data_IF_227642534626
#
_entry.id   IF_227642534626
#
_cell.length_a   1.000
_cell.length_b   1.000
_cell.length_c   1.000
_cell.angle_alpha   90.00
_cell.angle_beta   90.00
_cell.angle_gamma   90.00
#
_symmetry.space_group_name_H-M   'P 1'
#
loop_
_entity.id
_entity.type
_entity.pdbx_description
1 polymer ?
#
# COMPACT_ATOMS: atom_id res chain seq x y z
N UNK A 1 33.17 -8.94 23.78
CA UNK A 1 33.23 -9.85 22.58
C UNK A 1 31.89 -9.92 21.52
N UNK A 2 31.92 -9.74 20.37
CA UNK A 2 31.11 -9.24 19.98
C UNK A 2 30.82 -10.76 19.09
N UNK A 3 29.78 -11.79 19.17
CA UNK A 3 29.60 -12.51 19.06
C UNK A 3 29.25 -12.68 17.37
N UNK A 4 30.11 -13.60 16.35
CA UNK A 4 30.16 -13.57 15.41
C UNK A 4 28.93 -14.74 15.13
N UNK A 5 27.76 -13.76 14.44
CA UNK A 5 26.51 -14.88 13.81
C UNK A 5 27.33 -16.13 12.78
N UNK A 6 26.61 -17.37 13.17
CA UNK A 6 27.19 -18.74 12.13
C UNK A 6 26.32 -17.92 10.92
N UNK A 7 27.13 -18.57 9.36
CA UNK A 7 27.19 -17.90 8.95
C UNK A 7 26.03 -19.48 7.83
N UNK A 8 24.71 -19.41 7.83
CA UNK A 8 23.93 -20.54 7.36
C UNK A 8 23.46 -19.99 5.08
N UNK A 9 24.09 -21.00 4.63
CA UNK A 9 23.94 -20.76 3.46
C UNK A 9 22.78 -20.69 2.93
N UNK A 10 21.72 -21.28 3.56
CA UNK A 10 19.95 -21.10 3.13
C UNK A 10 19.58 -20.06 3.94
N UNK A 11 20.12 -19.29 4.27
CA UNK A 11 19.88 -17.84 4.47
C UNK A 11 19.31 -16.53 3.31
N UNK A 12 20.42 -16.76 2.28
CA UNK A 12 20.00 -16.59 0.94
C UNK A 12 19.54 -17.24 -0.34
N UNK A 13 19.18 -18.25 0.31
CA UNK A 13 18.04 -19.52 -0.61
C UNK A 13 17.16 -18.61 -1.45
N UNK A 14 16.20 -17.87 -0.72
CA UNK A 14 15.15 -17.19 -1.46
C UNK A 14 15.53 -15.66 -2.03
N UNK A 15 16.82 -14.80 -1.74
CA UNK A 15 17.04 -14.02 -2.76
C UNK A 15 17.13 -14.42 -4.44
N UNK A 16 16.47 -13.12 -4.64
CA UNK A 16 16.23 -13.76 -6.59
C UNK A 16 17.26 -13.51 -6.98
N UNK A 17 17.78 -14.24 -8.36
CA UNK A 17 19.10 -14.43 -9.12
C UNK A 17 19.04 -13.12 -9.08
N UNK A 18 20.94 -12.86 -8.97
CA UNK A 18 21.87 -11.62 -9.39
C UNK A 18 21.45 -11.29 -10.55
N UNK A 19 20.94 -9.92 -10.60
CA UNK A 19 20.50 -9.05 -11.94
C UNK A 19 18.72 -9.25 -12.61
N UNK A 20 17.88 -10.34 -11.42
CA UNK A 20 16.36 -10.63 -11.41
C UNK A 20 16.13 -9.84 -10.61
N UNK A 21 14.93 -9.24 -10.75
CA UNK A 21 14.03 -8.50 -9.75
C UNK A 21 12.70 -9.86 -9.51
N UNK A 22 12.54 -9.29 -8.20
CA UNK A 22 11.39 -10.27 -7.80
C UNK A 22 9.55 -9.77 -8.22
N UNK A 23 9.07 -10.87 -8.73
CA UNK A 23 8.09 -10.81 -9.36
C UNK A 23 7.05 -9.80 -8.89
N UNK A 24 6.34 -9.04 -9.47
CA UNK A 24 5.20 -8.40 -8.71
C UNK A 24 4.15 -8.97 -8.59
N UNK A 25 3.85 -9.16 -7.73
CA UNK A 25 2.43 -9.64 -6.26
C UNK A 25 1.34 -8.88 -7.27
N UNK A 26 0.25 -9.41 -7.94
CA UNK A 26 -0.84 -9.53 -8.29
C UNK A 26 -2.21 -9.90 -7.73
N UNK A 27 -3.19 -9.65 -6.90
CA UNK A 27 -3.85 -9.89 -6.18
C UNK A 27 -5.63 -9.13 -6.63
N UNK A 28 -5.90 -9.68 -7.94
CA UNK A 28 -7.27 -9.34 -8.78
C UNK A 28 -8.40 -9.27 -7.29
N UNK A 29 -8.58 -10.19 -6.78
CA UNK A 29 -9.44 -10.37 -5.65
C UNK A 29 -9.77 -9.48 -4.58
N UNK A 30 -8.61 -9.22 -3.76
CA UNK A 30 -8.19 -7.93 -3.34
C UNK A 30 -8.63 -6.94 -3.38
N UNK A 31 -8.18 -6.15 -4.87
CA UNK A 31 -8.30 -5.23 -5.53
C UNK A 31 -10.31 -4.90 -5.82
N UNK A 32 -10.69 -6.12 -6.04
CA UNK A 32 -11.97 -5.91 -6.72
C UNK A 32 -12.17 -5.90 -4.98
N UNK A 33 -12.03 -6.55 -3.86
CA UNK A 33 -12.59 -5.91 -2.57
C UNK A 33 -12.18 -4.62 -2.19
N UNK A 34 -11.32 -4.22 -2.28
CA UNK A 34 -10.79 -2.71 -2.00
C UNK A 34 -11.89 -1.63 -2.78
N UNK A 35 -12.36 -1.87 -3.68
CA UNK A 35 -13.19 -1.04 -4.03
C UNK A 35 -14.39 -1.19 -3.92
N UNK A 36 -15.33 -1.97 -3.44
CA UNK A 36 -16.17 -1.97 -2.38
C UNK A 36 -16.01 -2.03 -0.99
N UNK A 37 -15.21 -1.06 -0.34
CA UNK A 37 -14.74 -0.41 0.92
C UNK A 37 -15.24 1.30 0.62
N UNK A 38 -15.40 2.01 1.79
CA UNK A 38 -15.66 3.58 1.77
C UNK A 38 -13.99 4.17 1.46
N UNK A 39 -13.97 5.21 0.94
CA UNK A 39 -12.85 5.69 0.94
C UNK A 39 -12.04 6.48 1.99
N UNK A 40 -10.60 5.95 2.26
CA UNK A 40 -10.12 6.08 3.72
C UNK A 40 -9.37 7.93 3.97
N UNK A 41 -10.14 8.65 3.14
CA UNK A 41 -10.08 10.06 3.21
C UNK A 41 -11.05 10.70 3.96
N UNK A 42 -12.04 10.21 3.04
CA UNK A 42 -13.46 10.84 3.06
C UNK A 42 -14.62 9.85 3.83
N UNK A 43 -14.22 8.97 3.68
CA UNK A 43 -15.15 7.87 4.33
C UNK A 43 -16.76 7.46 3.20
N UNK A 44 -16.60 8.27 2.04
CA UNK A 44 -17.55 7.86 0.90
C UNK A 44 -17.57 6.72 0.31
N UNK A 45 -18.37 6.21 -0.30
CA UNK A 45 -18.10 5.26 -1.28
C UNK A 45 -18.84 6.24 -3.14
N UNK A 46 -18.50 6.09 -4.27
CA UNK A 46 -17.31 5.11 -4.43
C UNK A 46 -16.26 5.48 -4.23
N UNK A 47 -15.17 4.22 -3.99
CA UNK A 47 -13.93 4.42 -4.42
C UNK A 47 -13.23 3.44 -5.34
N UNK A 48 -12.09 3.60 -5.36
CA UNK A 48 -10.65 3.84 -6.38
C UNK A 48 -9.80 2.62 -5.46
N UNK A 49 -9.68 1.82 -6.21
CA UNK A 49 -8.10 1.00 -5.87
C UNK A 49 -6.98 1.99 -6.14
N UNK A 50 -6.26 2.69 -5.17
CA UNK A 50 -5.36 3.32 -5.54
C UNK A 50 -4.07 2.75 -5.20
N UNK A 51 -2.84 2.46 -5.74
CA UNK A 51 -1.28 2.28 -5.28
C UNK A 51 -0.89 3.26 -5.06
N UNK A 52 -0.08 2.56 -3.41
CA UNK A 52 0.98 3.31 -3.49
C UNK A 52 2.21 3.68 -4.15
N UNK A 53 2.50 4.65 -4.91
CA UNK A 53 3.92 4.42 -5.33
C UNK A 53 5.46 5.02 -5.21
N UNK A 54 5.14 5.82 -3.91
CA UNK A 54 6.42 5.78 -3.25
C UNK A 54 7.37 4.92 -2.79
N UNK A 55 8.22 4.77 -2.32
CA UNK A 55 9.19 3.58 -1.61
C UNK A 55 9.75 3.95 -0.15
N UNK A 56 9.26 2.83 0.50
CA UNK A 56 9.76 3.31 2.25
C UNK A 56 10.15 1.67 2.72
N UNK A 57 11.28 2.53 3.07
CA UNK A 57 12.45 1.31 3.66
C UNK A 57 11.41 0.74 5.01
N UNK A 58 11.59 1.52 5.66
CA UNK A 58 10.73 1.02 7.13
C UNK A 58 9.51 0.01 6.84
N UNK A 59 8.72 0.25 5.91
CA UNK A 59 8.19 -0.77 5.28
C UNK A 59 8.35 -1.78 4.33
N UNK A 60 9.56 -2.27 4.01
CA UNK A 60 10.02 -3.00 3.11
C UNK A 60 9.23 -2.68 1.81
N UNK A 61 9.30 -1.90 1.36
CA UNK A 61 8.58 -1.16 0.13
C UNK A 61 9.84 -0.24 -0.64
N UNK A 62 10.21 -1.37 -1.45
CA UNK A 62 11.27 -0.95 -2.65
C UNK A 62 10.77 0.03 -3.54
N UNK A 63 11.63 0.19 -4.29
CA UNK A 63 11.36 1.38 -5.68
C UNK A 63 10.38 0.82 -6.46
N UNK A 64 9.09 1.72 -6.67
CA UNK A 64 8.17 1.18 -7.95
C UNK A 64 8.89 2.14 -8.80
N UNK A 65 10.35 1.95 -9.75
CA UNK A 65 10.73 3.26 -10.83
C UNK A 65 10.69 2.16 -11.76
N UNK A 66 10.90 2.63 -12.93
CA UNK A 66 11.00 2.21 -14.50
C UNK A 66 9.75 1.38 -15.05
N UNK A 67 8.71 1.82 -14.98
CA UNK A 67 7.54 1.18 -15.23
C UNK A 67 7.11 0.35 -14.71
N UNK A 68 7.39 0.12 -13.67
CA UNK A 68 6.93 -0.97 -12.66
C UNK A 68 5.30 -0.66 -11.76
N UNK A 69 4.24 -1.89 -12.26
CA UNK A 69 3.91 -1.47 -11.34
C UNK A 69 3.64 -1.77 -9.69
N UNK A 70 3.44 -1.27 -8.30
CA UNK A 70 3.57 -1.43 -7.26
C UNK A 70 2.68 -2.92 -7.17
N UNK A 71 2.63 -3.75 -6.28
CA UNK A 71 2.16 -4.68 -5.52
C UNK A 71 0.64 -4.58 -5.14
N UNK A 72 0.06 -5.27 -5.28
CA UNK A 72 -1.45 -5.36 -4.92
C UNK A 72 -1.63 -4.78 -3.51
N UNK A 73 -0.67 -5.69 -2.83
CA UNK A 73 -1.34 -5.53 -1.13
C UNK A 73 -0.94 -3.72 -0.81
N UNK A 74 -0.26 -3.30 -1.77
CA UNK A 74 0.14 -1.49 -1.28
C UNK A 74 -0.64 -0.66 -2.35
N UNK A 75 -2.25 -0.96 -2.11
CA UNK A 75 -3.23 -0.22 -2.44
C UNK A 75 -4.57 -0.15 -1.67
N UNK A 76 -4.82 1.56 -1.36
CA UNK A 76 -5.71 1.74 -0.48
C UNK A 76 -7.46 2.29 -0.97
N UNK A 77 -8.51 2.30 -0.34
CA UNK A 77 -9.72 2.66 -1.07
C UNK A 77 -9.28 4.08 -0.68
N UNK A 78 -9.79 4.92 -2.01
CA UNK A 78 -9.81 6.46 -2.21
C UNK A 78 -10.98 6.84 -3.14
N UNK A 79 -11.42 8.19 -2.97
CA UNK A 79 -12.49 8.59 -3.83
C UNK A 79 -12.36 9.15 -5.17
N UNK A 80 -12.43 9.13 -5.92
CA UNK A 80 -12.60 9.25 -7.46
C UNK A 80 -11.42 10.70 -7.34
N UNK A 81 -11.60 11.96 -6.96
CA UNK A 81 -11.71 13.27 -6.71
C UNK A 81 -10.97 13.35 -5.93
N UNK A 82 -10.21 12.47 -5.31
CA UNK A 82 -9.14 12.72 -4.20
C UNK A 82 -7.83 11.97 -4.91
N UNK A 83 -8.16 10.94 -5.83
CA UNK A 83 -7.49 10.38 -6.87
C UNK A 83 -7.07 10.15 -7.93
N UNK A 84 -7.58 11.42 -8.88
CA UNK A 84 -7.37 11.97 -9.87
C UNK A 84 -7.81 13.22 -10.59
N UNK A 85 -9.09 12.80 -9.75
CA UNK A 85 -9.84 14.49 -10.46
C UNK A 85 -9.72 15.69 -9.90
N UNK A 86 -9.84 15.56 -8.77
CA UNK A 86 -9.91 17.15 -7.94
C UNK A 86 -9.01 17.56 -7.59
N UNK A 87 -8.65 18.85 -6.82
CA UNK A 87 -7.99 19.91 -6.90
C UNK A 87 -6.86 19.78 -6.23
N UNK A 88 -8.10 19.09 -5.16
CA UNK A 88 -6.76 18.17 -4.17
C UNK A 88 -6.53 16.48 -4.44
N UNK A 89 -6.98 16.23 -5.67
CA UNK A 89 -6.29 14.63 -5.90
C UNK A 89 -4.88 14.57 -5.93
N UNK A 90 -4.34 13.25 -5.39
CA UNK A 90 -3.38 12.48 -5.23
C UNK A 90 -2.33 13.07 -6.34
N UNK A 91 -3.16 12.89 -7.49
CA UNK A 91 -2.46 12.81 -8.98
C UNK A 91 -1.74 14.32 -9.11
N UNK A 92 -2.75 14.96 -8.55
CA UNK A 92 -2.25 16.41 -8.95
C UNK A 92 -1.08 17.31 -8.26
N UNK A 93 -0.49 16.70 -6.93
CA UNK A 93 0.27 16.73 -6.16
C UNK A 93 1.51 15.70 -5.53
N UNK A 94 2.76 15.86 -4.82
CA UNK A 94 3.61 14.98 -4.48
C UNK A 94 2.42 13.72 -3.48
N UNK A 95 2.41 12.36 -3.40
CA UNK A 95 1.95 12.00 -2.87
C UNK A 95 2.29 11.68 -1.78
N UNK A 96 3.64 11.62 -1.18
CA UNK A 96 3.69 11.66 0.32
C UNK A 96 3.04 13.09 1.04
N UNK A 97 3.18 14.29 0.68
CA UNK A 97 1.99 15.72 0.67
C UNK A 97 0.74 15.60 0.81
N UNK A 98 0.08 14.53 0.18
CA UNK A 98 -1.06 14.24 0.04
C UNK A 98 -1.61 13.54 1.33
N UNK A 99 -0.99 12.67 1.64
CA UNK A 99 -1.19 11.65 3.29
C UNK A 99 -0.96 12.36 4.13
N UNK A 100 0.32 12.89 3.72
CA UNK A 100 0.31 14.01 5.20
C UNK A 100 -0.25 15.41 5.52
N UNK A 101 -0.51 15.86 4.81
CA UNK A 101 -1.81 16.74 4.29
C UNK A 101 -3.20 15.98 5.09
N UNK A 102 -3.33 14.77 5.03
CA UNK A 102 -4.51 14.28 5.82
C UNK A 102 -4.10 13.32 7.01
N UNK A 103 -2.91 13.41 7.57
CA UNK A 103 -2.57 12.68 8.50
C UNK A 103 -2.38 10.77 8.64
N UNK A 104 -2.68 10.29 7.30
CA UNK A 104 -3.09 9.05 6.94
C UNK A 104 -1.64 8.37 6.68
N UNK A 105 -1.00 7.51 7.27
CA UNK A 105 -0.22 6.24 7.17
C UNK A 105 -0.78 5.36 5.85
N UNK A 106 -0.76 6.05 4.57
CA UNK A 106 -1.18 4.49 3.41
C UNK A 106 -0.81 3.46 3.51
N UNK A 107 0.86 2.95 3.93
CA UNK A 107 1.31 1.82 3.60
C UNK A 107 1.08 1.08 5.08
N UNK A 108 0.46 1.76 6.35
CA UNK A 108 0.33 0.99 7.20
C UNK A 108 -1.31 0.31 6.97
N UNK A 109 -1.86 1.77 6.64
CA UNK A 109 -3.54 1.19 6.02
C UNK A 109 -3.93 0.27 5.32
N UNK A 110 -2.83 0.02 3.75
CA UNK A 110 -2.43 -0.92 2.79
C UNK A 110 -2.43 -2.27 3.61
N UNK A 111 -1.17 -2.54 4.26
CA UNK A 111 -1.19 -3.59 5.26
C UNK A 111 -1.77 -4.15 5.59
N UNK A 112 -2.33 -3.17 6.67
CA UNK A 112 -3.88 -3.64 7.64
C UNK A 112 -4.92 -4.32 6.63
N UNK A 113 -5.23 -3.77 5.44
CA UNK A 113 -6.45 -4.38 4.61
C UNK A 113 -5.83 -5.65 4.11
N UNK A 114 -4.48 -5.79 3.41
CA UNK A 114 -4.71 -6.79 2.83
C UNK A 114 -4.48 -8.11 3.62
N UNK A 115 -3.79 -8.00 4.77
CA UNK A 115 -4.35 -9.03 6.11
C UNK A 115 -5.61 -9.08 6.01
N UNK A 116 -6.75 -8.67 6.42
CA UNK A 116 -7.91 -9.11 6.45
C UNK A 116 -9.17 -8.85 4.93
N UNK A 117 -8.20 -9.11 4.05
CA UNK A 117 -8.83 -8.90 2.59
C UNK A 117 -9.95 -10.34 2.26
N UNK A 118 -11.17 -9.41 2.58
CA UNK A 118 -12.42 -9.95 2.23
C UNK A 118 -13.45 -10.22 3.38
N UNK A 119 -13.01 -9.35 4.42
CA UNK A 119 -13.61 -9.71 5.56
C UNK A 119 -14.15 -7.59 5.56
N UNK A 120 -15.26 -7.58 5.31
CA UNK A 120 -15.43 -6.41 5.69
C UNK A 120 -15.63 -5.59 6.70
N UNK A 121 -16.29 -5.98 7.75
CA UNK A 121 -16.13 -5.51 8.94
C UNK A 121 -14.94 -4.77 9.31
N UNK A 122 -13.60 -6.08 10.00
CA UNK A 122 -12.83 -5.60 9.53
C UNK A 122 -11.96 -4.50 8.74
N UNK A 123 -12.25 -4.37 7.73
CA UNK A 123 -11.67 -3.27 6.74
C UNK A 123 -12.55 -1.84 6.94
N UNK A 124 -13.41 -2.17 7.30
CA UNK A 124 -14.13 -0.85 7.39
C UNK A 124 -13.47 -0.02 8.71
N UNK A 125 -13.65 -1.11 9.76
CA UNK A 125 -12.98 -0.68 10.93
C UNK A 125 -11.52 -0.20 11.09
N UNK A 126 -10.64 -0.46 10.39
CA UNK A 126 -9.37 -0.05 9.98
C UNK A 126 -9.56 1.07 9.31
N UNK A 127 -10.16 1.35 8.43
CA UNK A 127 -10.71 2.73 7.28
C UNK A 127 -11.29 4.04 8.51
N UNK A 128 -12.25 3.65 9.62
CA UNK A 128 -12.59 4.46 10.44
C UNK A 128 -11.68 4.95 11.37
N UNK A 129 -10.94 4.07 11.83
CA UNK A 129 -9.82 4.32 12.94
C UNK A 129 -8.30 5.55 12.00
N UNK A 130 -8.17 4.57 10.90
CA UNK A 130 -7.22 5.74 10.33
C UNK A 130 -7.33 7.00 10.05
N UNK A 131 -8.85 7.11 9.77
CA UNK A 131 -9.68 8.85 9.64
C UNK A 131 -9.58 9.47 11.15
N UNK A 132 -9.23 8.49 12.34
CA UNK A 132 -9.38 9.51 13.41
C UNK A 132 -8.11 9.44 14.01
N UNK A 133 -6.79 9.44 13.56
CA UNK A 133 -5.90 9.81 13.57
C UNK A 133 -5.23 10.86 13.27
#
# INVERSE_FOLDING_TARGET
>A
MAGRLPYYPEAFANAPVKGQKRPRKEDGAHLKWIRTLPCVVSGKRPADAAHVRYPDPVYGKGETGGGRKSDDRWTVPLHRSLHTEGPDAQHSMSERAFWDKHGIDPLRVALALYNVTGDDEQGELIIRNARKA
#
